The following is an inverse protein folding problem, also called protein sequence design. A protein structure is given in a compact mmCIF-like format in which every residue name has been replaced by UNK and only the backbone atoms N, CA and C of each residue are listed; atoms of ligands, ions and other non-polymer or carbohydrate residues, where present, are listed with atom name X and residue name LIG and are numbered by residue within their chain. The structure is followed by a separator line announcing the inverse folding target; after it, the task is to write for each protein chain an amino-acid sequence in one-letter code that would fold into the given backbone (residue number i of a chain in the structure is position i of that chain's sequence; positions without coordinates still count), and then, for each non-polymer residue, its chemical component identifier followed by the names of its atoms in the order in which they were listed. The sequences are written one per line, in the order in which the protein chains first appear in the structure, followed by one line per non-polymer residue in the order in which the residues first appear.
data_IF_689202530824
#
_entry.id   IF_689202530824
#
_cell.length_a   1.000
_cell.length_b   1.000
_cell.length_c   1.000
_cell.angle_alpha   90.00
_cell.angle_beta   90.00
_cell.angle_gamma   90.00
#
_symmetry.space_group_name_H-M   'P 1'
#
loop_
_entity.id
_entity.type
_entity.pdbx_description
1 polymer ?
#
# COMPACT_ATOMS: atom_id res chain seq x y z
N UNK A 1 -16.94 -20.57 3.55
CA UNK A 1 -15.54 -20.56 4.24
C UNK A 1 -15.45 -18.91 4.02
N UNK A 2 -15.19 -18.47 5.77
CA UNK A 2 -14.88 -17.33 5.76
C UNK A 2 -13.55 -16.67 4.76
N UNK A 3 -13.36 -16.28 4.40
CA UNK A 3 -12.18 -15.75 3.55
C UNK A 3 -11.85 -14.58 4.33
N UNK A 4 -10.35 -15.40 4.80
CA UNK A 4 -9.81 -14.39 6.02
C UNK A 4 -8.85 -13.62 5.52
N UNK A 5 -9.34 -12.12 6.13
CA UNK A 5 -8.85 -10.83 5.76
C UNK A 5 -7.56 -10.88 5.88
N UNK A 6 -6.59 -10.14 4.79
CA UNK A 6 -4.92 -10.00 4.98
C UNK A 6 -4.85 -8.87 5.90
N UNK A 7 -3.85 -8.89 6.53
CA UNK A 7 -3.27 -7.81 7.21
C UNK A 7 -1.96 -8.17 7.44
N UNK A 8 -1.40 -6.99 6.68
CA UNK A 8 0.38 -6.64 7.18
C UNK A 8 0.60 -5.85 8.01
N UNK A 9 1.70 -6.51 8.88
CA UNK A 9 2.06 -5.94 10.29
C UNK A 9 3.51 -5.43 10.05
N UNK A 10 4.32 -4.57 9.94
CA UNK A 10 5.17 -3.77 9.85
C UNK A 10 6.10 -3.51 11.08
N UNK A 11 7.36 -4.09 11.20
CA UNK A 11 7.78 -3.57 12.77
C UNK A 11 9.19 -2.87 12.35
N UNK A 12 9.54 -1.49 12.52
CA UNK A 12 10.96 -1.47 12.77
C UNK A 12 11.67 -0.64 14.37
N UNK A 13 12.50 -2.04 14.53
CA UNK A 13 13.01 -2.12 15.55
C UNK A 13 14.43 -1.93 16.61
N UNK A 14 15.38 -1.07 17.15
CA UNK A 14 16.24 -1.59 17.19
C UNK A 14 16.75 -2.27 18.39
N UNK A 15 15.65 -2.54 19.59
CA UNK A 15 15.80 -2.94 20.76
C UNK A 15 15.02 -4.57 21.00
N UNK A 16 14.50 -4.68 19.75
CA UNK A 16 13.07 -5.78 19.76
C UNK A 16 11.94 -5.53 20.33
N UNK A 17 11.65 -3.91 20.89
CA UNK A 17 10.49 -3.38 21.21
C UNK A 17 9.38 -3.73 20.64
N UNK A 18 9.33 -2.67 18.96
CA UNK A 18 8.36 -2.83 18.45
C UNK A 18 7.87 -3.92 17.55
N UNK A 19 9.01 -5.19 17.62
CA UNK A 19 8.84 -6.62 17.31
C UNK A 19 8.24 -7.47 17.96
N UNK A 20 8.33 -7.13 18.80
CA UNK A 20 7.30 -7.58 20.23
C UNK A 20 5.77 -7.01 20.24
N UNK A 21 5.40 -6.09 20.10
CA UNK A 21 4.37 -5.36 20.12
C UNK A 21 3.83 -5.81 18.32
N UNK A 22 4.38 -6.27 17.41
CA UNK A 22 3.87 -6.81 16.29
C UNK A 22 3.53 -8.12 16.18
N UNK A 23 4.23 -9.06 16.97
CA UNK A 23 4.16 -10.31 17.35
C UNK A 23 2.61 -10.57 17.78
N UNK A 24 2.90 -9.44 19.01
CA UNK A 24 1.80 -9.53 19.94
C UNK A 24 0.15 -9.56 19.61
N UNK A 25 0.08 -8.09 18.28
CA UNK A 25 -0.90 -7.75 17.49
C UNK A 25 -1.35 -8.96 16.03
N UNK A 26 0.28 -9.72 15.82
CA UNK A 26 -0.52 -10.50 14.85
C UNK A 26 -0.86 -11.53 15.23
N UNK A 27 -0.43 -11.93 16.69
CA UNK A 27 -1.03 -13.32 17.74
C UNK A 27 -2.73 -13.38 17.53
N UNK A 28 -3.41 -11.68 18.39
CA UNK A 28 -4.45 -11.65 18.55
C UNK A 28 -5.47 -11.24 16.72
N UNK A 29 -4.46 -10.97 15.63
CA UNK A 29 -5.13 -10.94 14.32
C UNK A 29 -6.42 -12.26 14.64
N UNK A 30 -5.90 -12.89 14.47
CA UNK A 30 -6.89 -13.96 14.26
C UNK A 30 -8.19 -14.17 15.13
N UNK A 31 -8.25 -14.02 16.34
CA UNK A 31 -9.74 -13.43 16.54
C UNK A 31 -10.93 -12.54 16.08
N UNK A 32 -10.21 -11.59 15.27
CA UNK A 32 -11.01 -10.95 14.54
C UNK A 32 -10.74 -10.94 13.53
N UNK A 33 -10.58 -12.68 12.68
CA UNK A 33 -10.86 -12.93 11.21
C UNK A 33 -9.68 -12.79 10.09
N UNK A 34 -9.17 -12.04 10.77
CA UNK A 34 -7.67 -11.29 10.55
C UNK A 34 -6.59 -12.27 10.01
N UNK A 35 -6.02 -12.58 8.94
CA UNK A 35 -4.43 -13.18 8.65
C UNK A 35 -3.73 -12.39 8.38
N UNK A 36 -2.98 -12.04 9.58
CA UNK A 36 -1.57 -11.63 10.10
C UNK A 36 -0.27 -11.80 9.38
N UNK A 37 0.40 -10.97 8.46
CA UNK A 37 1.67 -11.23 8.49
C UNK A 37 2.16 -10.45 9.19
N UNK A 38 3.72 -10.78 9.72
CA UNK A 38 4.02 -9.83 10.65
C UNK A 38 5.93 -10.07 9.95
N UNK A 39 6.39 -8.79 9.92
CA UNK A 39 7.52 -8.64 8.80
C UNK A 39 8.45 -7.75 9.12
N UNK A 40 9.58 -7.35 9.27
CA UNK A 40 10.47 -6.72 9.30
C UNK A 40 10.40 -5.52 8.05
N UNK A 41 10.78 -4.44 8.45
CA UNK A 41 10.47 -3.22 7.32
C UNK A 41 11.79 -3.86 6.36
N UNK A 42 13.02 -4.42 6.55
CA UNK A 42 13.90 -4.29 5.71
C UNK A 42 13.70 -6.44 4.62
N UNK A 43 12.37 -6.43 5.50
CA UNK A 43 11.85 -7.58 4.51
C UNK A 43 10.67 -7.34 3.96
N UNK A 44 10.31 -6.21 3.20
CA UNK A 44 9.08 -5.86 3.24
C UNK A 44 9.63 -4.75 1.45
N UNK A 45 9.00 -4.91 0.83
CA UNK A 45 9.14 -4.09 -0.25
C UNK A 45 8.20 -2.68 -0.14
N UNK A 46 8.47 -1.67 -1.10
CA UNK A 46 7.27 -0.78 -1.61
C UNK A 46 6.14 -0.86 -2.28
N UNK A 47 6.11 -2.20 -2.84
CA UNK A 47 5.29 -2.79 -3.81
C UNK A 47 3.95 -3.71 -3.22
N UNK A 48 4.87 -4.21 -1.85
CA UNK A 48 3.79 -4.90 -0.88
C UNK A 48 2.95 -3.99 -0.15
N UNK A 49 3.34 -3.28 0.53
CA UNK A 49 3.04 -2.19 1.08
C UNK A 49 1.52 -1.48 0.05
N UNK A 50 1.70 -1.20 -0.68
CA UNK A 50 1.25 -0.38 -1.68
C UNK A 50 -0.26 -1.43 -2.35
N UNK A 51 0.15 -2.32 -2.54
CA UNK A 51 -0.65 -3.84 -2.47
C UNK A 51 -1.61 -3.95 -1.40
N UNK A 52 -1.05 -3.80 0.09
CA UNK A 52 -2.12 -4.27 0.97
C UNK A 52 -3.42 -3.65 1.13
N UNK A 53 -4.71 -3.90 1.30
CA UNK A 53 -5.59 -3.29 1.70
C UNK A 53 -5.04 -2.65 3.72
N UNK A 54 -5.05 -3.34 4.23
CA UNK A 54 -4.73 -3.35 5.39
C UNK A 54 -3.25 -3.60 6.02
N UNK A 55 -2.78 -2.25 6.58
CA UNK A 55 -1.43 -1.94 7.22
C UNK A 55 -1.18 -1.37 8.88
N UNK A 56 -0.51 -2.36 9.57
CA UNK A 56 -0.46 -1.74 10.82
C UNK A 56 1.23 -1.59 11.25
N UNK A 57 1.87 -0.68 11.55
CA UNK A 57 3.00 -0.33 11.81
C UNK A 57 3.40 0.01 13.51
N UNK A 58 4.34 -0.41 13.37
CA UNK A 58 5.45 -0.55 14.69
C UNK A 58 6.35 -0.49 15.10
N UNK A 59 6.80 1.11 14.99
CA UNK A 59 7.79 1.79 14.69
C UNK A 59 8.70 2.27 16.03
N UNK A 60 9.81 2.05 16.25
CA UNK A 60 10.51 2.65 17.48
C UNK A 60 11.46 4.03 16.85
N UNK A 61 11.89 5.00 17.41
CA UNK A 61 12.79 6.12 17.18
C UNK A 61 14.23 5.67 18.08
N UNK A 62 15.26 5.69 16.96
CA UNK A 62 16.83 5.93 17.37
C UNK A 62 17.45 6.91 17.01
N UNK A 63 18.47 7.03 17.80
CA UNK A 63 19.68 8.19 17.93
C UNK A 63 18.85 9.66 18.10
N UNK A 64 19.03 10.36 16.81
CA UNK A 64 18.81 11.82 17.19
C UNK A 64 17.19 12.01 16.41
N UNK A 65 16.31 10.98 16.43
CA UNK A 65 15.27 10.85 15.91
C UNK A 65 15.24 10.29 14.51
N UNK A 66 15.94 8.97 14.28
CA UNK A 66 16.21 8.21 13.09
C UNK A 66 15.58 6.79 13.15
N UNK A 67 15.27 6.76 11.86
CA UNK A 67 15.05 5.16 11.86
C UNK A 67 15.45 4.36 12.82
N UNK A 68 15.39 3.30 13.50
CA UNK A 68 15.71 1.59 13.70
C UNK A 68 16.51 1.06 11.89
N UNK A 69 17.26 0.56 12.18
CA UNK A 69 18.22 -0.04 11.34
C UNK A 69 17.72 -1.05 9.99
N UNK A 70 16.80 -2.05 10.81
CA UNK A 70 16.10 -2.67 10.05
C UNK A 70 14.51 -1.52 9.47
N UNK A 71 14.46 -0.78 9.55
CA UNK A 71 13.88 0.23 8.64
C UNK A 71 14.13 1.11 7.94
N UNK A 72 15.12 1.86 7.58
CA UNK A 72 15.82 2.35 7.25
C UNK A 72 15.77 2.10 5.69
N UNK A 73 16.62 1.31 4.90
CA UNK A 73 16.50 1.02 3.66
C UNK A 73 15.21 0.80 3.09
N UNK A 74 13.74 0.46 3.70
CA UNK A 74 12.69 0.80 3.35
C UNK A 74 11.80 2.31 3.56
N UNK A 75 12.41 3.01 4.56
CA UNK A 75 12.02 4.15 4.76
C UNK A 75 12.71 5.13 2.81
N UNK A 76 13.63 5.15 3.18
CA UNK A 76 14.48 5.48 1.78
C UNK A 76 13.87 5.16 0.65
N UNK A 77 13.54 3.85 0.27
CA UNK A 77 12.69 3.20 -0.74
C UNK A 77 11.52 4.10 -1.17
N UNK A 78 10.52 4.24 -0.06
CA UNK A 78 9.47 4.70 0.17
C UNK A 78 9.87 6.29 -0.57
N UNK A 79 10.18 6.79 0.41
CA UNK A 79 10.52 8.44 -0.14
C UNK A 79 10.84 8.71 -1.48
N UNK A 80 11.70 7.49 -2.01
CA UNK A 80 12.66 7.98 -3.20
C UNK A 80 11.55 7.49 -4.55
N UNK A 81 10.12 7.25 -4.37
CA UNK A 81 9.32 6.76 -5.30
C UNK A 81 7.86 7.59 -5.09
N UNK A 82 8.17 9.02 -5.73
CA UNK A 82 7.40 9.89 -5.79
C UNK A 82 6.52 9.86 -6.34
N UNK A 83 5.99 8.83 -7.06
CA UNK A 83 4.58 8.73 -7.75
C UNK A 83 3.78 7.39 -6.91
N UNK A 84 4.19 7.12 -5.52
CA UNK A 84 3.86 6.22 -4.96
C UNK A 84 2.46 6.88 -4.49
N UNK A 85 1.65 5.70 -4.32
CA UNK A 85 0.42 5.80 -4.43
C UNK A 85 -0.39 4.98 -3.08
N UNK A 86 -0.90 5.26 -2.17
CA UNK A 86 -1.31 4.00 -0.52
C UNK A 86 -2.73 4.39 -0.71
N UNK A 87 -3.73 4.77 -1.78
CA UNK A 87 -4.90 4.79 -2.19
C UNK A 87 -5.43 3.67 -1.76
N UNK A 88 -6.51 3.22 -0.83
CA UNK A 88 -7.03 2.16 -0.97
C UNK A 88 -6.03 1.22 0.61
N UNK A 89 -5.41 1.65 1.16
CA UNK A 89 -4.53 1.04 2.24
C UNK A 89 -4.90 2.02 3.19
N UNK A 90 -5.69 1.23 4.23
CA UNK A 90 -5.82 1.39 5.52
C UNK A 90 -4.80 1.21 6.84
N UNK A 91 -4.89 2.40 7.18
CA UNK A 91 -3.25 1.74 8.24
C UNK A 91 -3.78 2.49 9.46
N UNK A 92 -2.69 2.45 10.22
CA UNK A 92 -2.61 3.06 11.68
C UNK A 92 -1.03 2.79 12.26
N UNK A 93 -0.96 3.68 12.79
CA UNK A 93 0.24 3.60 13.83
C UNK A 93 1.17 3.67 15.29
N UNK A 94 1.52 2.96 15.46
CA UNK A 94 2.29 2.60 16.67
C UNK A 94 3.81 3.07 16.81
N UNK A 95 4.34 4.45 17.76
CA UNK A 95 5.48 4.69 17.95
C UNK A 95 5.89 4.52 19.12
N UNK A 96 6.76 4.06 19.18
CA UNK A 96 8.29 3.86 20.48
C UNK A 96 9.23 5.12 20.18
N UNK A 97 9.24 5.85 21.75
CA UNK A 97 10.13 6.55 21.73
C UNK A 97 10.54 6.87 23.12
N UNK A 98 11.02 7.81 23.38
CA UNK A 98 11.39 8.18 24.96
C UNK A 98 11.09 9.54 25.52
N UNK A 99 10.48 10.42 26.34
CA UNK A 99 10.20 11.69 26.02
C UNK A 99 11.32 12.53 26.61
N UNK A 100 12.08 11.59 27.34
CA UNK A 100 13.40 12.49 28.02
C UNK A 100 14.40 13.04 26.54
N UNK A 101 13.74 12.55 25.41
CA UNK A 101 14.50 13.47 23.78
C UNK A 101 13.80 13.97 23.21
N UNK A 102 14.27 14.95 22.62
CA UNK A 102 13.77 16.21 21.75
C UNK A 102 12.61 15.38 19.93
N UNK A 103 13.57 14.50 19.79
CA UNK A 103 12.39 13.65 18.99
C UNK A 103 12.13 12.44 19.49
N UNK A 104 11.06 12.39 20.29
CA UNK A 104 9.93 11.83 20.83
C UNK A 104 9.28 11.19 19.72
N UNK A 105 9.20 9.74 19.44
CA UNK A 105 8.36 9.42 18.34
C UNK A 105 8.78 9.66 17.18
N UNK A 106 9.65 10.24 16.59
CA UNK A 106 9.72 10.77 15.29
C UNK A 106 9.87 10.42 14.13
N UNK A 107 10.07 8.63 14.08
CA UNK A 107 10.53 7.86 13.06
C UNK A 107 9.02 7.03 12.68
N UNK A 108 8.24 6.87 14.08
CA UNK A 108 6.25 6.71 13.74
C UNK A 108 5.93 8.04 13.71
N UNK A 109 6.00 9.32 13.69
CA UNK A 109 5.50 10.19 13.56
C UNK A 109 5.59 10.38 11.59
N UNK A 110 6.79 10.19 11.42
CA UNK A 110 6.73 10.43 9.90
C UNK A 110 6.56 9.20 9.06
N UNK A 111 6.51 7.97 9.44
CA UNK A 111 5.40 7.07 8.85
C UNK A 111 4.06 7.42 8.67
N UNK A 112 3.42 7.78 9.91
CA UNK A 112 2.40 8.25 10.01
C UNK A 112 2.01 9.50 9.03
N UNK A 113 2.70 10.29 8.95
CA UNK A 113 2.77 11.51 8.09
C UNK A 113 2.77 10.78 6.43
N UNK A 114 3.67 9.73 6.12
CA UNK A 114 4.13 9.64 4.69
C UNK A 114 2.74 8.87 4.66
N UNK A 115 2.10 8.27 4.83
CA UNK A 115 1.14 7.22 4.47
C UNK A 115 -0.20 8.48 4.37
N UNK A 116 -0.35 8.95 5.06
CA UNK A 116 -1.33 10.19 4.81
C UNK A 116 -1.22 11.13 3.75
N UNK A 117 0.08 11.60 3.60
CA UNK A 117 0.24 12.18 2.33
C UNK A 117 0.54 11.26 0.99
N UNK A 118 0.40 10.17 1.27
CA UNK A 118 0.05 9.42 0.15
C UNK A 118 -1.32 8.84 0.06
N UNK A 119 -2.20 9.29 0.45
CA UNK A 119 -3.43 9.16 0.22
C UNK A 119 -3.79 7.58 1.13
N UNK A 120 -3.29 7.15 1.68
CA UNK A 120 -3.42 5.80 2.81
C UNK A 120 -5.02 6.44 3.91
N UNK A 121 -5.70 5.41 4.37
CA UNK A 121 -6.90 5.69 5.07
C UNK A 121 -6.25 5.77 6.52
N UNK A 122 -6.17 6.51 7.52
CA UNK A 122 -5.97 6.17 9.04
C UNK A 122 -6.82 5.73 9.58
N UNK A 123 -7.18 4.49 10.12
CA UNK A 123 -8.46 3.77 10.56
C UNK A 123 -8.87 4.30 12.09
N UNK A 124 -6.91 4.80 12.64
CA UNK A 124 -6.82 4.68 14.09
C UNK A 124 -6.02 5.71 14.44
N UNK A 125 -5.89 6.59 15.56
CA UNK A 125 -4.79 7.76 15.53
C UNK A 125 -3.45 7.38 15.78
N UNK A 126 -2.84 7.78 15.60
CA UNK A 126 -1.28 6.86 16.06
C UNK A 126 -1.24 7.08 17.54
N UNK A 127 -0.56 6.23 18.26
CA UNK A 127 -0.38 6.23 19.44
C UNK A 127 0.87 6.51 19.62
N UNK A 128 1.63 7.26 20.39
CA UNK A 128 3.26 7.62 20.45
C UNK A 128 3.42 7.26 22.12
N UNK A 129 4.13 6.36 22.12
CA UNK A 129 4.49 5.08 23.47
C UNK A 129 5.65 5.38 24.04
N UNK A 130 5.94 6.41 25.21
CA UNK A 130 7.05 6.37 26.14
C UNK A 130 7.41 4.91 26.49
N UNK A 131 8.78 5.17 27.38
CA UNK A 131 9.14 4.07 27.88
C UNK A 131 8.54 2.62 29.13
N UNK A 132 7.35 3.24 28.96
CA UNK A 132 6.48 2.58 30.03
C UNK A 132 5.07 2.10 28.87
N UNK A 133 5.53 1.11 27.89
CA UNK A 133 4.38 1.31 26.68
C UNK A 133 3.46 -0.11 26.63
N UNK A 134 3.59 -0.82 27.51
CA UNK A 134 2.92 -1.92 27.58
C UNK A 134 1.08 -1.99 27.20
N UNK A 135 0.88 -0.69 28.31
CA UNK A 135 -0.54 -0.49 28.41
C UNK A 135 -1.30 0.31 26.91
N UNK A 136 -0.04 1.36 26.34
CA UNK A 136 -0.57 1.68 25.51
C UNK A 136 -0.38 0.92 24.10
N UNK A 137 0.19 0.23 23.86
CA UNK A 137 0.59 -0.85 22.72
C UNK A 137 -0.77 -1.54 22.56
N UNK A 138 -1.05 -2.07 23.86
CA UNK A 138 -2.31 -3.41 24.40
C UNK A 138 -3.70 -2.52 23.80
N UNK A 139 -3.54 -1.40 24.28
CA UNK A 139 -4.99 -0.68 23.95
C UNK A 139 -4.96 -0.03 22.62
N UNK A 140 -3.87 0.23 21.75
CA UNK A 140 -3.75 0.08 20.43
C UNK A 140 -4.32 -1.23 19.46
N UNK A 141 -3.58 -2.03 19.78
CA UNK A 141 -3.89 -3.39 19.69
C UNK A 141 -5.50 -4.01 19.84
N UNK A 142 -6.14 -3.53 20.38
CA UNK A 142 -7.38 -3.86 20.80
C UNK A 142 -8.57 -2.76 20.43
N UNK A 143 -7.89 -1.90 20.24
CA UNK A 143 -8.80 -0.47 18.95
C UNK A 143 -9.03 -0.65 17.85
N UNK A 144 -7.62 -1.17 17.31
CA UNK A 144 -7.35 -1.09 15.88
C UNK A 144 -7.39 -2.75 15.12
N UNK A 145 -7.64 -3.98 15.80
CA UNK A 145 -7.98 -4.78 15.00
C UNK A 145 -9.14 -4.99 14.97
N UNK A 146 -10.50 -4.69 15.69
CA UNK A 146 -12.30 -4.62 14.85
C UNK A 146 -11.88 -3.79 13.66
N UNK A 147 -11.13 -2.63 13.68
CA UNK A 147 -11.44 -1.78 13.08
C UNK A 147 -10.65 -2.38 11.35
N UNK A 148 -9.77 -2.71 11.23
CA UNK A 148 -8.88 -3.27 10.16
C UNK A 148 -9.82 -4.51 10.19
N UNK A 149 -10.53 -5.42 10.74
CA UNK A 149 -11.46 -6.37 10.35
C UNK A 149 -12.65 -6.00 9.89
N UNK A 150 -13.44 -4.52 9.79
CA UNK A 150 -14.22 -4.10 9.16
C UNK A 150 -13.52 -2.99 7.92
N UNK A 151 -12.29 -3.00 7.68
CA UNK A 151 -11.99 -2.33 6.01
C UNK A 151 -12.87 -3.28 5.17
N UNK A 152 -13.48 -3.01 4.20
CA UNK A 152 -14.21 -3.78 2.95
C UNK A 152 -12.37 -3.68 2.11
N UNK A 153 -12.52 -4.68 1.68
CA UNK A 153 -11.26 -5.27 0.49
C UNK A 153 -11.92 -4.49 -0.75
N UNK A 154 -10.77 -3.68 -1.30
CA UNK A 154 -11.31 -2.85 -2.63
C UNK A 154 -11.31 -4.08 -3.61
N UNK A 155 -11.59 -5.09 -3.81
CA UNK A 155 -11.82 -6.10 -4.91
C UNK A 155 -13.00 -6.36 -4.84
N UNK A 156 -14.17 -5.94 -4.35
CA UNK A 156 -15.54 -6.34 -3.75
C UNK A 156 -16.20 -5.22 -4.96
N UNK A 157 -15.27 -3.99 -5.07
CA UNK A 157 -16.37 -2.94 -5.86
C UNK A 157 -15.91 -3.02 -7.33
N UNK A 158 -15.30 -3.89 -7.76
CA UNK A 158 -15.02 -4.29 -9.20
C UNK A 158 -16.19 -5.39 -9.59
N UNK A 159 -16.22 -6.55 -8.82
CA UNK A 159 -17.25 -7.01 -8.86
C UNK A 159 -19.18 -6.45 -9.32
N UNK A 160 -19.28 -5.76 -8.01
CA UNK A 160 -20.28 -5.08 -7.89
C UNK A 160 -21.06 -3.98 -9.10
N UNK A 161 -19.98 -3.22 -10.51
CA UNK A 161 -19.83 -2.81 -11.17
C UNK A 161 -20.29 -3.46 -12.64
N UNK A 162 -20.07 -4.72 -12.89
CA UNK A 162 -20.26 -5.23 -13.85
C UNK A 162 -21.56 -6.29 -14.07
N UNK A 163 -22.45 -6.22 -12.89
CA UNK A 163 -23.78 -6.93 -13.53
C UNK A 163 -24.72 -5.88 -13.68
N UNK A 164 -24.45 -4.86 -13.98
CA UNK A 164 -25.61 -3.85 -14.28
C UNK A 164 -25.54 -3.45 -15.82
N UNK A 165 -25.13 -3.91 -16.96
CA UNK A 165 -25.50 -3.88 -18.48
C UNK A 165 -25.58 -5.77 -18.79
N UNK A 166 -26.83 -6.13 -19.07
CA UNK A 166 -27.25 -6.59 -19.93
C UNK A 166 -28.96 -6.60 -20.07
N UNK A 167 -29.67 -6.02 -20.77
CA UNK A 167 -31.24 -6.07 -20.96
C UNK A 167 -31.31 -5.87 -22.30
N UNK A 168 -30.75 -6.30 -22.93
CA UNK A 168 -31.59 -5.72 -24.74
C UNK A 168 -32.57 -6.16 -25.15
N UNK A 169 -33.61 -5.25 -25.79
CA UNK A 169 -34.52 -6.13 -26.35
C UNK A 169 -35.09 -6.23 -27.44
N UNK A 170 -35.73 -7.12 -27.68
CA UNK A 170 -36.15 -7.74 -28.67
C UNK A 170 -36.19 -7.32 -30.02
N UNK A 171 -35.49 -7.71 -30.71
CA UNK A 171 -35.17 -7.54 -32.68
C UNK A 171 -36.48 -8.04 -33.05
N UNK A 172 -37.36 -7.83 -34.02
CA UNK A 172 -38.50 -8.22 -34.68
C UNK A 172 -37.75 -8.45 -36.33
N UNK A 173 -37.75 -9.86 -36.53
CA UNK A 173 -38.19 -9.67 -38.09
C UNK A 173 -38.57 -9.40 -38.50
N UNK A 174 -38.68 -8.32 -39.96
CA UNK A 174 -38.85 -8.60 -41.08
C UNK A 174 -38.14 -7.47 -42.46
N UNK A 175 -38.17 -8.58 -43.23
CA UNK A 175 -38.08 -7.90 -44.69
C UNK A 175 -37.07 -7.22 -46.02
N UNK A 176 -36.75 -7.55 -46.19
CA UNK A 176 -36.85 -7.91 -48.03
C UNK A 176 -35.31 -6.57 -48.80
N UNK A 177 -34.85 -6.84 -49.70
CA UNK A 177 -34.27 -6.96 -50.84
C UNK A 177 -33.53 -6.08 -51.35
N UNK A 178 -32.81 -6.26 -52.19
CA UNK A 178 -32.07 -6.01 -53.30
C UNK A 178 -31.25 -4.55 -53.34
N UNK A 179 -29.66 -5.25 -54.03
CA UNK A 179 -29.26 -4.59 -55.57
C UNK A 179 -28.20 -4.40 -55.04
N UNK A 180 -26.71 -5.12 -55.29
CA UNK A 180 -25.69 -4.28 -56.34
C UNK A 180 -25.35 -3.61 -56.21
N UNK A 181 -23.65 -2.99 -56.36
CA UNK A 181 -22.96 -2.61 -57.10
C UNK A 181 -21.67 -2.40 -56.64
N UNK A 182 -20.68 -2.71 -57.51
CA UNK A 182 -19.62 -3.07 -57.22
C UNK A 182 -18.65 -2.03 -57.78
N UNK A 183 -17.36 -1.18 -57.70
CA UNK A 183 -16.22 -0.88 -58.47
C UNK A 183 -15.20 -0.75 -56.79
N UNK A 184 -14.18 -1.25 -56.61
CA UNK A 184 -12.49 -1.07 -57.70
C UNK A 184 -11.67 -0.06 -57.26
N UNK A 185 -10.76 -0.35 -57.05
CA UNK A 185 -9.32 0.12 -57.18
C UNK A 185 -8.52 1.01 -56.08
N UNK A 186 -7.69 0.13 -55.94
CA UNK A 186 -5.84 0.40 -55.89
C UNK A 186 -5.85 1.90 -55.25
N UNK A 187 -4.88 1.66 -54.07
CA UNK A 187 -3.55 2.36 -53.84
C UNK A 187 -2.54 1.74 -53.08
N UNK A 188 -1.70 1.33 -53.28
CA UNK A 188 -0.55 0.63 -52.70
C UNK A 188 0.34 1.81 -52.82
N UNK A 189 1.23 2.48 -51.97
CA UNK A 189 2.54 3.04 -51.58
C UNK A 189 2.74 3.42 -50.63
N UNK A 190 3.73 2.70 -49.57
CA UNK A 190 5.10 2.41 -50.02
C UNK A 190 5.93 3.78 -48.92
N UNK A 191 6.22 2.01 -47.91
CA UNK A 191 7.56 2.37 -47.31
C UNK A 191 8.36 3.87 -47.51
N UNK A 192 9.17 4.45 -46.40
CA UNK A 192 10.74 4.79 -46.36
C UNK A 192 10.94 5.37 -44.84
N UNK A 193 11.76 4.54 -44.44
CA UNK A 193 12.72 4.54 -43.83
C UNK A 193 13.41 6.37 -43.48
N UNK A 194 13.79 6.67 -42.52
CA UNK A 194 14.91 7.37 -41.87
C UNK A 194 15.47 6.81 -40.80
N UNK A 195 16.43 5.96 -41.00
CA UNK A 195 17.54 5.82 -39.87
C UNK A 195 18.89 6.86 -40.07
N UNK A 196 19.07 6.95 -39.17
CA UNK A 196 20.33 7.54 -39.10
C UNK A 196 21.02 9.05 -38.25
N UNK A 197 21.61 8.82 -37.20
CA UNK A 197 23.13 9.42 -36.39
C UNK A 197 22.57 10.69 -35.87
N UNK A 198 23.32 10.64 -34.85
CA UNK A 198 24.49 9.88 -34.39
C UNK A 198 25.14 11.02 -32.96
N UNK A 199 26.02 10.07 -32.50
CA UNK A 199 27.35 10.67 -31.98
C UNK A 199 26.95 11.72 -30.61
N UNK A 200 27.62 10.64 -29.40
CA UNK A 200 29.04 11.49 -28.32
C UNK A 200 28.47 12.50 -27.32
N UNK A 201 28.53 12.85 -26.17
CA UNK A 201 29.85 12.48 -25.70
C UNK A 201 29.35 12.44 -24.14
N UNK A 202 30.56 11.15 -23.71
CA UNK A 202 31.06 11.30 -22.47
C UNK A 202 31.61 12.24 -21.57
N UNK A 203 31.46 12.93 -19.88
CA UNK A 203 32.74 13.55 -20.01
C UNK A 203 32.05 12.55 -18.25
N UNK A 204 33.30 11.78 -18.02
CA UNK A 204 33.70 11.77 -16.79
C UNK A 204 34.63 12.68 -16.28
N UNK A 205 34.59 13.37 -14.76
CA UNK A 205 35.60 13.66 -14.24
C UNK A 205 34.88 14.55 -12.81
N UNK A 206 34.68 14.08 -11.85
CA UNK A 206 35.51 14.27 -10.12
C UNK A 206 34.81 13.78 -9.32
#
# INVERSE_FOLDING_TARGET
MSDSLPLLILYGSQSGNSEEIAIQAGKAAASHGLMATVKAMDETSVTEISTSNRVLICCSTWGDGEQPDNAEELWEAVNADENLSLKGVSYSVLALGDSSYDLFCESGKEWDNFFDSRGAKRIYQRVDCDVDYEEPAKNWINSTLPLMASVESSLTEIIATDSSLESEPPVDENLSTSNEEIIDDSSVMELDSFLASGDRKLSVLF
#
